data_IF_710576553837
#
_entry.id   IF_710576553837
#
_cell.length_a   1.000
_cell.length_b   1.000
_cell.length_c   1.000
_cell.angle_alpha   90.00
_cell.angle_beta   90.00
_cell.angle_gamma   90.00
#
_symmetry.space_group_name_H-M   'P 1'
#
loop_
_entity.id
_entity.type
_entity.pdbx_description
1 polymer ?
#
# COMPACT_ATOMS: atom_id res chain seq x y z
N UNK A 1 18.94 -30.56 54.96
CA UNK A 1 19.61 -29.38 55.57
C UNK A 1 20.77 -29.53 54.52
N UNK A 2 21.20 -28.42 53.94
CA UNK A 2 21.60 -27.96 52.53
C UNK A 2 20.47 -26.57 52.17
N UNK A 3 20.69 -25.52 52.86
CA UNK A 3 21.76 -24.60 53.00
C UNK A 3 21.18 -23.27 52.02
N UNK A 4 21.21 -22.00 52.04
CA UNK A 4 20.30 -20.95 51.57
C UNK A 4 21.16 -19.92 51.43
N UNK A 5 22.02 -19.81 49.47
CA UNK A 5 22.37 -18.60 49.22
C UNK A 5 22.50 -18.84 47.62
N UNK A 6 21.38 -19.14 46.72
CA UNK A 6 22.46 -18.06 45.77
C UNK A 6 21.17 -18.11 44.09
N UNK A 7 20.19 -17.21 44.52
CA UNK A 7 20.08 -16.21 42.92
C UNK A 7 20.27 -17.04 41.47
N UNK A 8 18.92 -17.80 41.33
CA UNK A 8 19.19 -17.54 39.97
C UNK A 8 17.41 -17.49 39.26
N UNK A 9 17.26 -15.87 39.22
CA UNK A 9 15.85 -15.47 38.72
C UNK A 9 16.46 -14.92 37.46
N UNK A 10 15.52 -15.39 36.65
CA UNK A 10 15.61 -14.92 34.97
C UNK A 10 16.41 -15.67 34.08
N UNK A 11 16.36 -16.06 33.47
CA UNK A 11 17.08 -16.21 32.44
C UNK A 11 16.58 -15.05 31.41
N UNK A 12 17.58 -14.67 30.94
CA UNK A 12 17.44 -13.23 30.20
C UNK A 12 17.89 -13.81 29.05
N UNK A 13 16.78 -14.42 28.68
CA UNK A 13 16.34 -14.35 26.81
C UNK A 13 16.30 -13.01 26.65
N UNK A 14 16.97 -11.99 26.43
CA UNK A 14 17.59 -10.75 25.46
C UNK A 14 17.21 -11.90 23.91
N UNK A 15 16.14 -12.20 23.82
CA UNK A 15 15.45 -12.46 22.07
C UNK A 15 15.03 -10.87 22.02
N UNK A 16 16.23 -10.57 21.41
CA UNK A 16 16.30 -9.52 20.22
C UNK A 16 15.49 -9.37 19.63
N UNK A 17 13.92 -8.74 20.12
CA UNK A 17 13.34 -9.06 18.64
C UNK A 17 12.78 -8.40 17.54
N UNK A 18 14.16 -9.29 16.49
CA UNK A 18 14.53 -9.07 15.52
C UNK A 18 13.10 -9.28 14.46
N UNK A 19 12.20 -8.68 14.41
CA UNK A 19 10.93 -8.53 13.26
C UNK A 19 11.68 -8.29 11.79
N UNK A 20 12.81 -8.74 11.51
CA UNK A 20 13.51 -8.83 9.90
C UNK A 20 12.25 -9.05 8.66
N UNK A 21 11.16 -8.86 9.30
CA UNK A 21 9.60 -8.70 8.35
C UNK A 21 9.54 -7.51 7.37
N UNK A 22 10.31 -6.38 8.02
CA UNK A 22 10.02 -4.95 7.56
C UNK A 22 10.39 -4.35 6.20
N UNK A 23 11.48 -4.94 5.57
CA UNK A 23 12.51 -4.17 4.50
C UNK A 23 11.93 -5.12 3.02
N UNK A 24 10.99 -5.67 2.83
CA UNK A 24 10.27 -6.87 1.06
C UNK A 24 9.20 -5.59 0.80
N UNK A 25 8.56 -4.84 1.55
CA UNK A 25 7.65 -4.62 1.09
C UNK A 25 7.29 -3.02 1.38
N UNK A 26 7.51 -1.70 0.23
CA UNK A 26 7.03 -0.72 1.16
C UNK A 26 5.58 -0.32 0.51
N UNK A 27 4.81 0.84 1.12
CA UNK A 27 3.31 0.96 0.95
C UNK A 27 3.52 2.32 0.89
N UNK A 28 3.11 3.10 -0.55
CA UNK A 28 2.99 4.58 -0.59
C UNK A 28 1.63 4.70 -0.50
N UNK A 29 0.97 6.10 0.46
CA UNK A 29 -0.65 6.38 0.07
C UNK A 29 -0.45 7.80 0.40
N UNK A 30 -1.86 8.35 -0.51
CA UNK A 30 -1.88 9.63 -0.88
C UNK A 30 -3.72 9.94 -0.97
N UNK A 31 -3.94 10.93 -0.07
CA UNK A 31 -5.53 11.54 0.09
C UNK A 31 -5.32 12.53 -1.41
N UNK A 32 -6.17 12.53 -1.98
CA UNK A 32 -6.07 13.56 -2.75
C UNK A 32 -7.79 13.72 -3.01
N UNK A 33 -8.06 14.97 -3.49
CA UNK A 33 -9.33 16.02 -4.04
C UNK A 33 -9.74 15.86 -5.22
N UNK A 34 -8.67 15.22 -5.98
CA UNK A 34 -8.48 14.96 -8.08
C UNK A 34 -9.47 13.73 -8.20
N UNK A 35 -10.74 14.55 -9.08
CA UNK A 35 -11.34 13.73 -9.82
C UNK A 35 -10.68 12.87 -10.73
N UNK A 36 -11.46 11.57 -11.07
CA UNK A 36 -10.87 10.68 -12.29
C UNK A 36 -12.00 9.99 -13.27
N UNK A 37 -11.64 9.45 -14.13
CA UNK A 37 -12.76 8.63 -14.79
C UNK A 37 -12.07 7.39 -14.78
N UNK A 38 -12.65 6.61 -14.69
CA UNK A 38 -12.58 4.75 -15.28
C UNK A 38 -11.48 4.51 -16.16
N UNK A 39 -11.54 4.97 -17.16
CA UNK A 39 -10.81 4.90 -17.77
C UNK A 39 -9.34 5.22 -17.60
N UNK A 40 -8.98 6.34 -17.25
CA UNK A 40 -7.46 7.12 -15.98
C UNK A 40 -7.31 5.45 -15.30
N UNK A 41 -7.87 5.58 -14.27
CA UNK A 41 -7.45 4.73 -13.29
C UNK A 41 -7.61 3.02 -13.82
N UNK A 42 -8.25 2.26 -14.56
CA UNK A 42 -7.79 1.01 -15.51
C UNK A 42 -6.37 1.65 -16.30
N UNK A 43 -6.02 2.72 -16.90
CA UNK A 43 -4.74 2.67 -17.73
C UNK A 43 -3.72 2.76 -16.15
N UNK A 44 -3.72 3.67 -15.45
CA UNK A 44 -2.99 3.56 -14.39
C UNK A 44 -2.83 2.08 -13.93
N UNK A 45 -3.70 1.53 -13.22
CA UNK A 45 -3.57 0.30 -12.90
C UNK A 45 -2.82 -0.92 -13.54
N UNK A 46 -3.33 -0.75 -15.80
CA UNK A 46 -2.74 -1.29 -15.96
C UNK A 46 -0.68 -1.17 -16.18
N UNK A 47 -1.01 0.04 -16.21
CA UNK A 47 0.65 0.43 -15.79
C UNK A 47 1.72 0.20 -15.00
N UNK A 48 0.89 -0.09 -13.81
CA UNK A 48 1.69 -0.68 -12.56
C UNK A 48 2.12 -2.24 -12.53
N UNK A 49 2.27 -3.00 -14.03
CA UNK A 49 2.92 -4.01 -14.30
C UNK A 49 4.03 -3.44 -14.82
N UNK A 50 4.53 -2.12 -15.20
CA UNK A 50 5.84 -2.28 -15.20
C UNK A 50 6.92 -1.88 -14.25
N UNK A 51 7.16 -3.11 -14.09
CA UNK A 51 8.44 -3.36 -12.81
C UNK A 51 8.95 -1.97 -13.00
N UNK A 52 9.92 -2.16 -13.85
CA UNK A 52 10.89 -1.22 -14.42
C UNK A 52 10.87 -0.32 -13.62
N UNK A 53 9.78 0.56 -13.92
CA UNK A 53 9.02 1.87 -14.19
C UNK A 53 8.33 2.15 -12.73
N UNK A 54 7.83 1.40 -11.91
CA UNK A 54 6.88 1.34 -10.87
C UNK A 54 7.37 0.85 -9.92
N UNK A 55 8.61 -0.52 -9.51
CA UNK A 55 8.69 -1.43 -8.86
C UNK A 55 7.86 -2.60 -8.84
N UNK A 56 8.37 -3.18 -8.19
CA UNK A 56 7.50 -4.98 -8.06
C UNK A 56 5.99 -4.54 -7.31
N UNK A 57 4.95 -4.08 -7.88
CA UNK A 57 3.69 -3.63 -7.45
C UNK A 57 2.81 -5.11 -7.12
N UNK A 58 2.47 -5.15 -5.88
CA UNK A 58 1.82 -6.38 -5.11
C UNK A 58 0.25 -6.14 -4.98
N UNK A 59 -0.18 -5.06 -4.47
CA UNK A 59 -1.62 -4.47 -4.75
C UNK A 59 -1.98 -2.89 -4.96
N UNK A 60 -2.70 -2.76 -5.88
CA UNK A 60 -3.31 -1.19 -5.17
C UNK A 60 -4.36 -1.43 -5.30
N UNK A 61 -5.34 -0.24 -4.04
CA UNK A 61 -6.51 0.00 -4.10
C UNK A 61 -6.35 1.36 -3.95
N UNK A 62 -8.14 1.71 -4.40
CA UNK A 62 -8.37 3.23 -4.14
C UNK A 62 -10.19 3.65 -3.77
N UNK A 63 -10.18 4.52 -3.18
CA UNK A 63 -11.41 5.20 -3.43
C UNK A 63 -11.08 6.73 -3.77
N UNK A 64 -11.60 6.78 -5.82
CA UNK A 64 -11.42 8.37 -5.72
C UNK A 64 -12.82 8.70 -5.89
N UNK A 65 -13.45 10.35 -6.01
CA UNK A 65 -14.31 10.57 -6.94
C UNK A 65 -14.36 10.72 -8.40
N UNK A 66 -15.05 10.79 -9.14
CA UNK A 66 -15.02 10.76 -10.62
C UNK A 66 -15.53 11.72 -10.53
N UNK A 67 -15.42 12.12 -12.12
CA UNK A 67 -16.08 13.49 -12.65
C UNK A 67 -17.02 13.11 -13.02
N UNK A 68 -17.93 12.50 -12.83
CA UNK A 68 -19.66 12.53 -13.11
C UNK A 68 -20.49 12.84 -11.69
N UNK A 69 -19.45 12.74 -11.00
CA UNK A 69 -19.91 12.85 -9.51
C UNK A 69 -19.84 11.86 -9.03
N UNK A 70 -20.12 10.84 -8.98
CA UNK A 70 -19.94 9.22 -8.55
C UNK A 70 -18.54 8.95 -8.27
N UNK A 71 -18.49 7.48 -7.52
CA UNK A 71 -16.94 7.79 -7.07
C UNK A 71 -16.40 5.92 -7.36
N UNK A 72 -15.50 6.23 -7.81
CA UNK A 72 -14.78 4.97 -8.44
C UNK A 72 -13.74 4.03 -7.07
N UNK A 73 -14.28 2.74 -7.15
CA UNK A 73 -13.36 2.02 -6.47
C UNK A 73 -12.91 1.28 -7.00
N UNK A 74 -11.73 1.22 -6.46
CA UNK A 74 -10.41 0.00 -7.59
C UNK A 74 -9.79 -1.29 -6.83
N UNK A 75 -9.42 -2.29 -7.07
CA UNK A 75 -8.84 -2.89 -6.24
C UNK A 75 -8.14 -3.70 -7.40
N UNK A 76 -6.42 -3.59 -7.19
CA UNK A 76 -5.87 -4.97 -8.32
C UNK A 76 -4.94 -5.05 -7.38
N UNK A 77 -4.84 -6.68 -8.48
CA UNK A 77 -3.25 -7.39 -7.99
C UNK A 77 -2.71 -7.74 -9.59
N UNK A 78 -1.00 -7.97 -9.75
CA UNK A 78 -1.14 -7.98 -10.90
C UNK A 78 -1.69 -9.03 -11.80
N UNK A 79 -2.16 -8.80 -13.34
CA UNK A 79 -3.06 -9.14 -14.38
C UNK A 79 -4.31 -9.34 -13.56
N UNK A 80 -4.64 -8.56 -12.86
CA UNK A 80 -6.35 -8.38 -12.61
C UNK A 80 -6.74 -7.24 -11.59
N UNK A 81 -6.97 -6.32 -13.04
CA UNK A 81 -7.63 -5.02 -12.46
C UNK A 81 -9.08 -4.92 -12.06
N UNK A 82 -9.09 -4.47 -11.49
CA UNK A 82 -11.26 -4.16 -11.17
C UNK A 82 -11.36 -2.53 -10.86
N UNK A 83 -12.29 -1.83 -11.69
CA UNK A 83 -12.68 -0.65 -11.52
C UNK A 83 -13.95 -0.40 -11.47
N UNK A 84 -14.53 -0.47 -10.58
CA UNK A 84 -16.24 -0.56 -10.35
C UNK A 84 -16.57 1.06 -9.59
N UNK A 85 -18.17 1.49 -9.67
CA UNK A 85 -18.59 2.64 -8.97
C UNK A 85 -19.08 1.88 -7.84
N UNK A 86 -18.74 2.91 -6.62
CA UNK A 86 -19.24 2.32 -4.91
C UNK A 86 -20.09 3.62 -4.56
N UNK A 87 -19.67 3.55 -3.18
CA UNK A 87 -20.60 4.55 -2.12
C UNK A 87 -19.34 5.43 -2.21
N UNK A 88 -20.22 6.98 -2.14
CA UNK A 88 -19.35 8.30 -1.69
C UNK A 88 -18.49 8.24 -0.38
N UNK A 89 -17.18 8.45 -0.82
CA UNK A 89 -16.07 8.58 0.49
C UNK A 89 -15.88 9.90 0.99
N UNK A 90 -15.43 10.50 1.70
CA UNK A 90 -15.26 11.91 2.26
C UNK A 90 -14.03 12.51 1.40
N UNK A 91 -13.30 12.01 0.79
CA UNK A 91 -12.34 12.72 0.27
C UNK A 91 -11.14 11.10 -0.48
N UNK A 92 -10.79 11.83 -1.51
CA UNK A 92 -10.14 10.55 -2.73
C UNK A 92 -8.67 9.95 -1.47
N UNK A 93 -8.53 8.68 -1.50
CA UNK A 93 -7.24 7.98 -1.42
C UNK A 93 -6.98 6.63 -1.87
N UNK A 94 -5.96 6.64 -1.71
CA UNK A 94 -4.92 5.80 -3.17
C UNK A 94 -4.41 4.97 -1.90
N UNK A 95 -3.83 3.81 -2.02
CA UNK A 95 -2.51 3.04 -1.58
C UNK A 95 -2.44 2.17 -1.90
N UNK A 96 -0.95 2.12 -2.19
CA UNK A 96 -0.05 0.86 -3.71
C UNK A 96 0.85 0.36 -1.96
N UNK A 97 0.85 -1.19 -2.75
CA UNK A 97 1.83 -1.21 -2.06
C UNK A 97 3.09 -2.32 -3.10
N UNK A 98 4.04 -2.81 -2.64
CA UNK A 98 4.91 -3.34 -3.43
C UNK A 98 6.68 -3.43 -3.07
N UNK A 99 7.24 -3.99 -3.85
CA UNK A 99 8.71 -3.75 -3.24
C UNK A 99 9.88 -2.66 -4.38
N UNK A 100 10.68 -2.48 -3.69
CA UNK A 100 11.21 -1.09 -4.96
C UNK A 100 10.42 -0.15 -5.19
N UNK A 101 9.06 -0.06 -5.11
CA UNK A 101 8.40 1.32 -5.37
C UNK A 101 8.89 2.18 -5.55
N UNK A 102 8.55 3.02 -6.89
CA UNK A 102 8.95 4.26 -7.53
C UNK A 102 7.85 5.36 -7.06
N UNK A 103 8.01 5.79 -5.02
CA UNK A 103 7.04 6.98 -4.88
C UNK A 103 6.74 8.24 -5.84
N UNK A 104 7.66 8.74 -6.14
CA UNK A 104 7.67 9.63 -7.06
C UNK A 104 7.03 9.44 -8.49
N UNK A 105 7.03 8.15 -8.67
CA UNK A 105 6.52 7.92 -10.20
C UNK A 105 4.99 7.52 -10.11
N UNK A 106 4.84 7.20 -8.85
CA UNK A 106 3.47 6.78 -8.61
C UNK A 106 2.02 8.16 -7.92
N UNK A 107 3.32 8.79 -7.90
CA UNK A 107 2.95 10.20 -7.62
C UNK A 107 2.04 10.92 -8.48
N UNK A 108 3.38 10.87 -9.33
CA UNK A 108 2.87 11.23 -11.18
C UNK A 108 1.86 10.44 -12.11
N UNK A 109 2.11 9.33 -11.76
CA UNK A 109 0.82 8.09 -12.31
C UNK A 109 -0.23 8.54 -11.96
N UNK A 110 -0.51 8.85 -10.64
CA UNK A 110 -1.60 8.91 -10.20
C UNK A 110 -2.06 10.49 -10.13
N UNK A 111 -1.45 11.64 -10.38
CA UNK A 111 -1.35 12.98 -10.52
C UNK A 111 -1.64 13.18 -9.17
N UNK A 112 -1.04 12.67 -8.10
CA UNK A 112 -1.41 13.03 -6.55
C UNK A 112 -0.85 14.13 -6.21
N UNK A 113 0.06 15.28 -6.59
CA UNK A 113 0.43 16.33 -5.89
C UNK A 113 -0.40 17.29 -5.09
#
# INVERSE_FOLDING_TARGET
EHDENCTCGCHDHDHEHHHHADEVFTSWGVESARKYTKEEITNALTALEDADKYGMILRAKGIVPAEDGSWIHFDYVPGTPDVRSGSAGTTGRLCVIGSGIHEDALTELFHAE
#
